data_IF_045098017878
#
_entry.id   IF_045098017878
#
_cell.length_a   1.000
_cell.length_b   1.000
_cell.length_c   1.000
_cell.angle_alpha   90.00
_cell.angle_beta   90.00
_cell.angle_gamma   90.00
#
_symmetry.space_group_name_H-M   'P 1'
#
loop_
_entity.id
_entity.type
_entity.pdbx_description
1 polymer ?
#
# COMPACT_ATOMS: atom_id res chain seq x y z
N UNK A 1 34.72 5.41 -5.09
CA UNK A 1 33.62 4.66 -6.56
C UNK A 1 33.04 4.15 -6.07
N UNK A 2 31.56 4.57 -6.59
CA UNK A 2 30.28 4.26 -6.83
C UNK A 2 30.49 3.19 -8.17
N UNK A 3 30.37 1.90 -7.59
CA UNK A 3 30.28 1.29 -8.65
C UNK A 3 29.10 0.99 -9.48
N UNK A 4 28.98 0.70 -10.59
CA UNK A 4 27.80 0.64 -12.18
C UNK A 4 26.50 -0.11 -11.31
N UNK A 5 27.12 -0.99 -10.02
CA UNK A 5 25.43 -1.42 -9.58
C UNK A 5 24.90 -0.74 -8.38
N UNK A 6 26.03 0.07 -7.57
CA UNK A 6 25.96 0.82 -6.58
C UNK A 6 23.82 1.17 -6.31
N UNK A 7 23.55 1.46 -6.93
CA UNK A 7 22.19 1.89 -6.66
C UNK A 7 20.99 0.24 -7.09
N UNK A 8 21.25 -0.66 -7.61
CA UNK A 8 20.77 -1.88 -7.26
C UNK A 8 20.56 -2.57 -6.44
N UNK A 9 22.43 -2.65 -5.73
CA UNK A 9 22.10 -3.30 -4.44
C UNK A 9 22.04 -2.79 -3.15
N UNK A 10 21.85 -1.40 -3.32
CA UNK A 10 21.62 -0.46 -1.87
C UNK A 10 20.08 -0.04 -2.22
N UNK A 11 19.22 -0.70 -3.02
CA UNK A 11 17.66 -0.07 -3.08
C UNK A 11 16.72 0.31 -2.29
N UNK A 12 16.76 1.38 -2.42
CA UNK A 12 15.80 1.93 -1.23
C UNK A 12 14.34 1.82 -1.97
N UNK A 13 13.03 2.12 -1.07
CA UNK A 13 11.59 2.02 -1.57
C UNK A 13 11.17 3.80 -1.33
N UNK A 14 11.22 4.69 -1.91
CA UNK A 14 10.65 6.02 -2.38
C UNK A 14 9.18 6.64 -2.27
N UNK A 15 8.83 6.99 -1.80
CA UNK A 15 7.63 7.79 -1.76
C UNK A 15 7.36 8.02 -2.93
N UNK A 16 6.17 8.11 -3.95
CA UNK A 16 6.19 8.76 -5.56
C UNK A 16 6.94 7.70 -6.35
N UNK A 17 6.17 8.34 -7.59
CA UNK A 17 7.19 7.86 -8.71
C UNK A 17 8.45 8.10 -9.25
N UNK A 18 8.75 7.76 -9.81
CA UNK A 18 10.48 8.01 -10.20
C UNK A 18 10.88 7.57 -12.01
N UNK A 19 11.67 8.44 -12.19
CA UNK A 19 13.00 8.17 -13.22
C UNK A 19 13.74 6.85 -12.82
N UNK A 20 14.47 5.92 -13.84
CA UNK A 20 15.38 4.74 -13.11
C UNK A 20 16.43 4.80 -13.18
N UNK A 21 17.39 4.37 -12.75
CA UNK A 21 16.79 4.57 -11.50
C UNK A 21 16.65 5.78 -11.19
N UNK A 22 15.98 6.01 -9.50
CA UNK A 22 15.35 7.19 -8.88
C UNK A 22 17.10 7.95 -8.63
N UNK A 23 16.84 8.89 -8.53
CA UNK A 23 18.47 9.55 -8.25
C UNK A 23 18.70 9.54 -7.28
N UNK A 24 18.48 8.77 -5.50
CA UNK A 24 18.62 8.14 -5.05
C UNK A 24 19.03 6.77 -4.64
N UNK A 25 18.89 5.78 -5.97
CA UNK A 25 18.98 4.31 -5.87
C UNK A 25 17.24 3.63 -5.89
N UNK A 26 16.52 4.87 -5.79
CA UNK A 26 15.06 3.75 -5.58
C UNK A 26 14.01 4.51 -6.18
N UNK A 27 12.85 3.88 -6.28
CA UNK A 27 11.64 4.16 -6.54
C UNK A 27 10.56 3.32 -5.36
N UNK A 28 9.22 3.71 -5.95
CA UNK A 28 7.69 2.97 -5.13
C UNK A 28 8.10 1.47 -5.31
N UNK A 29 6.80 1.15 -4.54
CA UNK A 29 7.13 -0.60 -4.06
C UNK A 29 6.84 -1.20 -5.69
N UNK A 30 5.60 -0.90 -6.40
CA UNK A 30 5.36 -1.14 -7.45
C UNK A 30 6.27 -1.31 -8.89
N UNK A 31 6.77 -0.17 -8.85
CA UNK A 31 8.43 0.41 -9.55
C UNK A 31 9.26 -0.97 -9.23
N UNK A 32 9.70 -1.36 -7.96
CA UNK A 32 10.56 -1.76 -8.01
C UNK A 32 9.82 -3.16 -8.25
N UNK A 33 8.93 -3.99 -7.54
CA UNK A 33 8.47 -4.95 -7.94
C UNK A 33 8.76 -5.44 -9.75
N UNK A 34 8.33 -4.25 -10.61
CA UNK A 34 8.52 -4.17 -12.14
C UNK A 34 9.71 -4.81 -12.61
N UNK A 35 10.75 -4.30 -11.78
CA UNK A 35 12.35 -4.19 -12.28
C UNK A 35 12.50 -5.17 -11.36
N UNK A 36 12.57 -6.01 -10.59
CA UNK A 36 12.59 -7.53 -9.61
C UNK A 36 11.66 -8.19 -10.59
N UNK A 37 10.73 -8.19 -11.46
CA UNK A 37 10.52 -9.34 -12.41
C UNK A 37 10.58 -9.76 -13.39
N UNK A 38 11.61 -8.84 -14.10
CA UNK A 38 12.49 -8.15 -15.13
C UNK A 38 11.79 -7.68 -16.18
N UNK A 39 10.88 -6.81 -16.01
CA UNK A 39 9.84 -6.16 -16.70
C UNK A 39 10.39 -4.61 -17.35
N UNK A 40 9.88 -4.75 -18.16
CA UNK A 40 10.50 -3.23 -19.17
C UNK A 40 9.69 -1.94 -17.82
N UNK A 41 10.73 -1.16 -17.57
CA UNK A 41 10.60 -0.48 -16.78
C UNK A 41 9.66 1.28 -17.09
N UNK A 42 8.75 1.57 -16.42
CA UNK A 42 8.12 2.48 -16.49
C UNK A 42 7.70 3.08 -15.36
N UNK A 43 7.52 4.79 -14.75
CA UNK A 43 6.99 5.41 -13.74
C UNK A 43 5.72 4.86 -13.67
N UNK A 44 5.28 4.83 -12.47
CA UNK A 44 3.97 3.65 -11.96
C UNK A 44 3.46 5.10 -10.66
N UNK A 45 2.35 6.09 -11.38
CA UNK A 45 1.84 7.23 -11.18
C UNK A 45 0.54 6.78 -10.27
N UNK A 46 0.00 5.43 -10.49
CA UNK A 46 -1.34 4.59 -9.97
C UNK A 46 -1.41 3.06 -10.65
N UNK A 47 -2.46 2.20 -9.90
CA UNK A 47 -2.29 0.97 -10.05
C UNK A 47 -2.59 0.91 -11.68
N UNK A 48 -3.18 1.94 -12.45
CA UNK A 48 -3.77 1.51 -13.50
C UNK A 48 -2.26 1.66 -14.88
N UNK A 49 -1.18 2.06 -14.36
CA UNK A 49 -0.11 1.83 -14.45
C UNK A 49 0.75 0.69 -14.72
N UNK A 50 0.36 0.07 -13.93
CA UNK A 50 1.32 -1.20 -13.53
C UNK A 50 0.87 -1.80 -14.62
N UNK A 51 1.68 -3.06 -15.10
CA UNK A 51 1.82 -4.04 -16.10
C UNK A 51 0.50 -5.00 -15.82
N UNK A 52 -0.47 -5.44 -16.74
CA UNK A 52 -1.41 -6.61 -16.95
C UNK A 52 -1.10 -7.45 -15.82
N UNK A 53 -0.15 -8.38 -15.36
CA UNK A 53 0.44 -9.19 -14.73
C UNK A 53 0.19 -8.99 -13.08
N UNK A 54 -0.45 -7.88 -12.95
CA UNK A 54 -0.18 -6.95 -11.71
C UNK A 54 -1.53 -6.61 -11.16
N UNK A 55 -2.13 -7.44 -9.95
CA UNK A 55 -3.69 -7.08 -9.00
C UNK A 55 -3.62 -5.92 -8.82
N UNK A 56 -5.02 -5.02 -9.78
CA UNK A 56 -5.00 -3.39 -9.48
C UNK A 56 -5.29 -3.18 -8.23
N UNK A 57 -6.28 -3.84 -7.54
CA UNK A 57 -6.15 -3.97 -5.78
C UNK A 57 -5.04 -4.39 -4.63
N UNK A 58 -4.32 -5.16 -5.35
CA UNK A 58 -2.69 -5.20 -4.40
C UNK A 58 -2.05 -4.14 -4.90
N UNK A 59 -1.42 -3.79 -6.24
CA UNK A 59 -1.27 -2.49 -6.72
C UNK A 59 -1.58 -1.56 -6.02
N UNK A 60 -2.40 -1.34 -6.21
CA UNK A 60 -3.01 0.32 -5.23
C UNK A 60 -3.00 0.79 -4.00
N UNK A 61 -3.46 -0.94 -3.23
CA UNK A 61 -3.16 -1.00 -1.97
C UNK A 61 -1.01 -0.46 -1.38
N UNK A 62 -0.50 -1.41 -1.73
CA UNK A 62 0.49 -1.53 -2.00
C UNK A 62 1.63 0.08 -2.11
N UNK A 63 0.82 0.86 -2.85
CA UNK A 63 1.19 2.28 -3.64
C UNK A 63 0.35 3.04 -2.13
N UNK A 64 -0.15 3.12 -1.78
CA UNK A 64 -0.98 3.58 -0.58
C UNK A 64 0.08 3.65 0.63
N UNK A 65 0.31 2.36 0.90
CA UNK A 65 0.95 1.90 2.15
C UNK A 65 2.69 2.61 1.71
N UNK A 66 2.98 2.20 0.43
CA UNK A 66 4.80 2.69 0.60
C UNK A 66 4.36 3.85 0.66
N UNK A 67 3.64 5.05 0.07
CA UNK A 67 3.80 6.75 0.48
C UNK A 67 3.22 7.15 1.36
N UNK A 68 2.67 6.51 2.49
CA UNK A 68 1.93 6.80 3.58
C UNK A 68 3.02 6.29 4.78
N UNK A 69 4.09 5.03 4.39
CA UNK A 69 4.79 4.40 5.65
C UNK A 69 6.02 5.83 5.63
N UNK A 70 6.51 5.94 6.99
CA UNK A 70 7.36 6.64 7.35
C UNK A 70 8.75 5.83 6.56
N UNK A 71 9.71 7.05 6.33
CA UNK A 71 11.17 6.26 5.53
C UNK A 71 12.01 5.38 6.67
N UNK A 72 12.44 4.77 7.80
CA UNK A 72 12.48 4.21 8.80
C UNK A 72 11.72 2.34 8.50
N UNK A 73 10.31 2.65 8.34
CA UNK A 73 9.58 1.40 8.11
C UNK A 73 9.82 1.33 6.75
N UNK A 74 9.24 1.74 6.37
CA UNK A 74 8.81 1.50 4.37
C UNK A 74 9.92 0.09 3.57
N UNK A 75 11.03 0.03 4.23
CA UNK A 75 12.14 -1.06 3.55
C UNK A 75 11.76 -2.52 4.30
N UNK A 76 10.53 -2.08 5.03
CA UNK A 76 10.06 -3.42 5.47
C UNK A 76 9.02 -4.39 4.60
N UNK A 77 8.06 -3.29 3.53
CA UNK A 77 7.65 -3.60 2.40
C UNK A 77 8.22 -4.79 1.04
N UNK A 78 9.48 -4.21 1.11
CA UNK A 78 10.58 -5.41 0.23
C UNK A 78 10.46 -7.07 0.47
N UNK A 79 9.89 -7.31 1.23
CA UNK A 79 8.93 -8.55 1.68
C UNK A 79 8.18 -8.86 0.47
N UNK A 80 7.24 -8.25 0.33
CA UNK A 80 6.07 -8.10 -0.54
C UNK A 80 6.40 -7.85 -2.23
N UNK A 81 7.66 -7.44 -2.90
CA UNK A 81 8.13 -6.79 -4.05
C UNK A 81 7.83 -7.91 -4.88
N UNK A 82 8.44 -8.98 -4.56
CA UNK A 82 8.33 -10.76 -5.73
C UNK A 82 6.76 -10.90 -5.35
N UNK A 83 6.14 -10.48 -4.75
CA UNK A 83 4.83 -11.40 -4.66
C UNK A 83 3.80 -9.82 -5.70
N UNK A 84 4.03 -9.02 -5.75
CA UNK A 84 3.13 -8.52 -6.75
C UNK A 84 3.24 -8.28 -8.39
N UNK A 85 4.40 -9.14 -8.79
CA UNK A 85 4.14 -9.36 -10.52
C UNK A 85 3.46 -10.64 -10.14
N UNK A 86 2.94 -10.53 -11.47
CA UNK A 86 2.41 -12.24 -11.55
C UNK A 86 0.89 -12.88 -10.46
N UNK A 87 0.50 -11.22 -9.64
CA UNK A 87 -0.41 -11.37 -8.78
C UNK A 87 -2.08 -11.54 -9.54
N UNK A 88 -1.97 -10.91 -11.00
CA UNK A 88 -3.56 -10.60 -11.74
C UNK A 88 -4.17 -11.51 -11.57
N UNK A 89 -5.62 -11.82 -11.23
CA UNK A 89 -6.63 -12.47 -10.85
C UNK A 89 -8.03 -12.36 -11.61
N UNK A 90 -9.19 -13.47 -11.48
CA UNK A 90 -10.44 -13.45 -12.13
C UNK A 90 -10.87 -12.10 -11.55
N UNK A 91 -11.76 -11.80 -11.87
CA UNK A 91 -12.62 -10.50 -11.35
C UNK A 91 -13.44 -10.84 -10.06
N UNK A 92 -13.60 -11.91 -9.81
CA UNK A 92 -14.03 -12.17 -8.47
C UNK A 92 -13.32 -12.65 -7.65
N UNK A 93 -11.77 -12.89 -7.67
CA UNK A 93 -11.12 -12.79 -6.88
C UNK A 93 -10.79 -11.09 -6.15
N UNK A 94 -10.54 -10.24 -7.16
CA UNK A 94 -10.26 -9.16 -7.34
C UNK A 94 -11.02 -8.47 -6.35
N UNK A 95 -12.55 -8.62 -6.87
CA UNK A 95 -13.22 -8.59 -5.86
C UNK A 95 -13.16 -8.91 -4.91
N UNK A 96 -12.77 -9.91 -4.18
CA UNK A 96 -12.67 -10.74 -2.69
C UNK A 96 -12.11 -10.07 -2.21
N UNK A 97 -10.18 -9.64 -2.71
CA UNK A 97 -9.13 -8.89 -2.42
C UNK A 97 -9.90 -7.67 -1.94
N UNK A 98 -10.47 -6.76 -2.84
CA UNK A 98 -10.86 -5.55 -2.61
C UNK A 98 -11.68 -5.73 -1.09
N UNK A 99 -12.59 -6.00 -1.21
CA UNK A 99 -13.48 -6.14 0.55
C UNK A 99 -12.20 -6.99 1.65
N UNK A 100 -11.72 -7.64 1.30
CA UNK A 100 -10.38 -7.99 2.48
C UNK A 100 -9.70 -6.99 2.76
N UNK A 101 -9.02 -6.39 1.76
CA UNK A 101 -8.34 -5.56 2.00
C UNK A 101 -8.62 -4.07 2.88
N UNK A 102 -10.02 -4.09 2.63
CA UNK A 102 -10.82 -2.94 3.11
C UNK A 102 -10.92 -3.18 4.91
N UNK A 103 -11.48 -4.38 4.54
CA UNK A 103 -12.30 -4.55 6.16
C UNK A 103 -10.74 -4.76 6.89
N UNK A 104 -9.59 -5.62 6.88
CA UNK A 104 -8.41 -5.77 7.29
C UNK A 104 -8.01 -4.31 7.49
N UNK A 105 -7.47 -3.47 6.78
CA UNK A 105 -7.27 -1.94 7.04
C UNK A 105 -8.16 -0.97 8.19
N UNK A 106 -9.36 -1.21 8.06
CA UNK A 106 -10.59 -1.08 8.89
C UNK A 106 -10.18 -1.36 10.34
N UNK A 107 -9.92 -2.92 10.64
CA UNK A 107 -10.20 -3.58 11.48
C UNK A 107 -8.21 -3.32 12.29
N UNK A 108 -7.28 -3.22 11.75
CA UNK A 108 -6.27 -3.21 12.45
C UNK A 108 -5.49 -2.00 11.95
N UNK A 109 -5.25 -1.16 10.85
CA UNK A 109 -4.76 -0.29 11.09
C UNK A 109 -5.14 1.22 11.47
N UNK A 110 -6.53 1.34 11.01
CA UNK A 110 -7.31 2.91 11.57
C UNK A 110 -7.55 2.34 13.01
N UNK A 111 -7.83 1.31 13.60
CA UNK A 111 -8.30 1.83 15.32
C UNK A 111 -6.80 2.37 16.51
N UNK A 112 -5.39 1.95 16.03
CA UNK A 112 -4.44 2.81 16.77
C UNK A 112 -4.66 4.41 16.34
N UNK A 113 -5.07 4.31 15.13
CA UNK A 113 -4.74 5.86 14.93
C UNK A 113 -6.38 6.78 15.78
N UNK A 114 -7.38 6.03 15.86
CA UNK A 114 -8.54 6.64 16.65
C UNK A 114 -8.17 6.60 17.70
N UNK A 115 -8.00 5.92 18.94
CA UNK A 115 -7.05 5.54 20.12
C UNK A 115 -6.46 6.89 20.59
N UNK A 116 -5.20 6.82 19.39
CA UNK A 116 -3.98 8.23 19.96
C UNK A 116 -5.44 9.37 18.97
N UNK A 117 -6.23 9.64 18.79
CA UNK A 117 -7.47 10.62 18.82
C UNK A 117 -8.77 11.19 19.71
N UNK A 118 -8.37 9.79 20.73
CA UNK A 118 -9.12 10.27 21.63
C UNK A 118 -10.41 9.48 21.54
N UNK A 119 -10.65 8.76 20.53
CA UNK A 119 -11.99 7.94 20.01
C UNK A 119 -11.94 6.47 20.55
N UNK A 120 -11.89 5.95 21.24
CA UNK A 120 -11.64 4.76 21.77
C UNK A 120 -12.83 3.72 21.82
N UNK A 121 -14.29 4.47 21.55
CA UNK A 121 -15.25 3.63 20.92
C UNK A 121 -15.32 3.18 19.74
N UNK A 122 -15.01 4.33 18.25
CA UNK A 122 -14.77 4.12 17.43
C UNK A 122 -13.76 3.05 16.97
N UNK A 123 -12.61 3.32 17.85
CA UNK A 123 -11.81 2.26 17.57
C UNK A 123 -12.23 0.83 17.77
N UNK A 124 -12.86 0.60 19.03
CA UNK A 124 -13.23 -0.73 19.22
C UNK A 124 -14.27 -1.43 18.22
N UNK A 125 -15.36 -0.30 17.51
CA UNK A 125 -16.37 -0.80 16.52
C UNK A 125 -15.72 -1.31 15.59
N UNK A 126 -14.30 -0.16 15.11
CA UNK A 126 -13.46 -0.31 13.99
C UNK A 126 -13.22 -2.25 13.79
N UNK A 127 -12.57 -2.97 15.40
CA UNK A 127 -11.55 -3.86 15.81
C UNK A 127 -12.95 -5.31 15.58
N UNK A 128 -14.55 -4.71 15.91
CA UNK A 128 -15.17 -6.14 15.70
C UNK A 128 -16.35 -6.30 14.11
N UNK A 129 -15.88 -4.96 13.71
CA UNK A 129 -16.12 -5.32 12.39
C UNK A 129 -16.06 -6.52 11.59
N UNK A 130 -16.70 -7.55 11.42
CA UNK A 130 -17.12 -9.20 10.63
C UNK A 130 -17.17 -9.04 9.65
N UNK A 131 -17.83 -7.72 8.54
CA UNK A 131 -18.32 -7.67 7.03
C UNK A 131 -17.55 -6.11 6.90
N UNK A 132 -17.44 -6.68 5.52
CA UNK A 132 -16.99 -4.98 4.79
C UNK A 132 -18.22 -3.69 4.98
N UNK A 133 -19.22 -4.42 4.84
CA UNK A 133 -20.62 -3.33 5.13
C UNK A 133 -20.42 -2.55 6.35
N UNK A 134 -19.93 -3.53 7.63
CA UNK A 134 -19.67 -3.09 9.26
C UNK A 134 -18.46 -2.15 9.23
N UNK A 135 -17.38 -2.71 8.53
CA UNK A 135 -15.71 -1.97 8.52
C UNK A 135 -16.29 -0.38 7.90
N UNK A 136 -16.75 -0.55 6.82
CA UNK A 136 -17.33 1.06 5.72
C UNK A 136 -18.13 1.42 6.93
N UNK A 137 -19.06 1.01 7.68
CA UNK A 137 -20.03 1.29 8.47
C UNK A 137 -19.10 2.26 9.70
N UNK A 138 -18.24 1.48 10.09
CA UNK A 138 -17.32 1.84 11.41
C UNK A 138 -16.22 2.98 11.18
N UNK A 139 -16.07 3.18 9.83
CA UNK A 139 -14.59 4.22 9.19
C UNK A 139 -15.56 5.60 9.17
N UNK A 140 -16.72 5.35 8.83
CA UNK A 140 -17.59 6.17 8.66
C UNK A 140 -18.28 7.31 9.45
N UNK A 141 -18.28 6.28 10.39
CA UNK A 141 -18.40 6.95 12.10
C UNK A 141 -17.95 7.78 12.69
N UNK A 142 -16.26 7.36 12.58
CA UNK A 142 -15.17 7.79 13.19
C UNK A 142 -14.72 8.68 12.22
N UNK A 143 -14.96 9.01 10.84
CA UNK A 143 -14.79 10.32 9.98
C UNK A 143 -14.92 11.61 10.54
N UNK A 144 -16.63 12.05 10.75
CA UNK A 144 -16.90 12.71 11.72
C UNK A 144 -16.34 13.52 12.52
N UNK A 145 -16.19 12.93 13.91
CA UNK A 145 -15.54 13.39 15.01
C UNK A 145 -13.95 13.59 14.72
N UNK A 146 -13.56 12.58 14.11
CA UNK A 146 -12.03 13.44 13.24
C UNK A 146 -11.78 14.28 12.37
N UNK A 147 -12.86 15.19 11.58
CA UNK A 147 -12.94 15.96 10.83
C UNK A 147 -12.86 17.27 11.95
N UNK A 148 -13.51 16.89 12.92
CA UNK A 148 -14.29 17.90 14.13
C UNK A 148 -13.14 18.41 14.93
N UNK A 149 -11.93 17.27 15.06
CA UNK A 149 -10.82 17.75 16.24
C UNK A 149 -9.48 17.75 15.05
N UNK A 150 -9.94 18.60 13.89
CA UNK A 150 -8.28 18.55 13.05
C UNK A 150 -8.71 19.96 12.68
#
# INVERSE_FOLDING_TARGET
MTGAFDHILNWRLLPGSHAFPGPDGGTCINEAAVVAAGLPYRAIRSAADCPPCFSVPLAAYALGLNDAMPDAERPRLMAFVLRLAGSAAAPEVEAARVAHLARETVRRLLPPALEQAGLPAEAAACREAASLKEAVAAAQRAAWPAGAAA
#
